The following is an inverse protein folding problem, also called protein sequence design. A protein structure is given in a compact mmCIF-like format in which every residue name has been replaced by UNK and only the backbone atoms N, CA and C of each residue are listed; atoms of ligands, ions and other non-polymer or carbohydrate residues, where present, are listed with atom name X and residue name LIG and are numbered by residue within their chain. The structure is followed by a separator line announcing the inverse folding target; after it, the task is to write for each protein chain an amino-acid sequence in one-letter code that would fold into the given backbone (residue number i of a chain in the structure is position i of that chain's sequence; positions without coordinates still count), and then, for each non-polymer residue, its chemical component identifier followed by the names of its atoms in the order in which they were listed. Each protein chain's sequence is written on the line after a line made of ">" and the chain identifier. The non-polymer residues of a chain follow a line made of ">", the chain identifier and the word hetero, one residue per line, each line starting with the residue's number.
data_IF_541384063004
#
_entry.id   IF_541384063004
#
_cell.length_a   1.000
_cell.length_b   1.000
_cell.length_c   1.000
_cell.angle_alpha   90.00
_cell.angle_beta   90.00
_cell.angle_gamma   90.00
#
_symmetry.space_group_name_H-M   'P 1'
#
loop_
_entity.id
_entity.type
_entity.pdbx_description
1 polymer ?
#
# COMPACT_ATOMS: atom_id res chain seq x y z
N UNK A 1 23.78 15.28 -7.74
CA UNK A 1 22.35 14.34 -7.09
C UNK A 1 22.50 13.10 -6.09
N UNK A 2 22.47 13.62 -4.76
CA UNK A 2 22.25 12.49 -3.69
C UNK A 2 20.66 11.91 -3.58
N UNK A 3 20.82 10.99 -4.25
CA UNK A 3 19.33 10.39 -4.06
C UNK A 3 18.86 10.46 -2.63
N UNK A 4 19.04 10.75 -2.04
CA UNK A 4 19.09 10.39 0.04
C UNK A 4 19.33 9.22 0.71
N UNK A 5 19.94 8.43 0.11
CA UNK A 5 19.85 7.31 0.77
C UNK A 5 21.60 7.24 1.79
N UNK A 6 20.88 7.20 3.23
CA UNK A 6 22.28 7.33 3.54
C UNK A 6 21.86 6.32 4.95
N UNK A 7 22.85 5.26 5.31
CA UNK A 7 22.69 4.43 6.45
C UNK A 7 21.64 4.86 7.74
N UNK A 8 21.30 3.82 8.39
CA UNK A 8 19.95 4.10 9.13
C UNK A 8 18.87 4.84 8.48
N UNK A 9 18.55 4.65 7.74
CA UNK A 9 17.24 4.59 6.43
C UNK A 9 15.98 4.73 7.47
N UNK A 10 15.53 4.06 7.84
CA UNK A 10 14.16 4.01 8.54
C UNK A 10 14.31 5.05 9.53
N UNK A 11 15.24 5.82 10.09
CA UNK A 11 14.74 7.60 11.14
C UNK A 11 14.81 8.50 10.39
N UNK A 12 15.34 8.51 9.30
CA UNK A 12 15.33 9.75 8.55
C UNK A 12 14.75 10.39 6.90
N UNK A 13 13.94 9.19 6.86
CA UNK A 13 12.86 9.31 5.79
C UNK A 13 11.89 9.88 6.29
N UNK A 14 11.57 11.36 5.95
CA UNK A 14 11.04 12.43 6.08
C UNK A 14 9.81 12.64 4.97
N UNK A 15 10.55 12.86 3.93
CA UNK A 15 9.89 12.86 2.52
C UNK A 15 10.81 12.89 1.24
N UNK A 16 10.18 12.43 0.08
CA UNK A 16 11.16 11.78 -0.91
C UNK A 16 10.60 12.73 -1.75
N UNK A 17 11.64 13.49 -2.38
CA UNK A 17 11.24 14.18 -3.93
C UNK A 17 11.25 13.30 -5.02
N UNK A 18 10.16 13.12 -5.08
CA UNK A 18 9.50 11.91 -6.36
C UNK A 18 8.49 13.02 -7.18
N UNK A 19 8.66 13.27 -8.33
CA UNK A 19 7.84 14.20 -9.50
C UNK A 19 6.36 13.26 -9.01
N UNK A 20 5.67 13.43 -9.14
CA UNK A 20 3.76 12.84 -9.03
C UNK A 20 3.86 11.68 -10.27
N UNK A 21 4.25 11.95 -11.09
CA UNK A 21 4.16 10.91 -12.22
C UNK A 21 4.66 9.38 -11.55
N UNK A 22 5.61 9.50 -10.95
CA UNK A 22 6.53 7.86 -10.69
C UNK A 22 5.79 8.01 -8.94
N UNK A 23 5.05 8.50 -8.13
CA UNK A 23 4.75 8.28 -7.23
C UNK A 23 4.06 6.87 -6.77
N UNK A 24 3.02 6.88 -8.01
CA UNK A 24 2.40 5.57 -8.33
C UNK A 24 3.32 4.26 -8.10
N UNK A 25 4.51 4.32 -9.18
CA UNK A 25 5.95 3.13 -8.89
C UNK A 25 6.65 3.25 -7.71
N UNK A 26 6.38 4.03 -7.15
CA UNK A 26 7.08 4.24 -5.85
C UNK A 26 6.38 3.48 -4.57
N UNK A 27 4.74 4.00 -4.50
CA UNK A 27 3.98 3.28 -3.91
C UNK A 27 4.27 1.69 -3.51
N UNK A 28 3.86 1.19 -5.06
CA UNK A 28 3.99 -0.25 -5.61
C UNK A 28 5.39 -0.77 -5.50
N UNK A 29 6.64 -0.05 -5.26
CA UNK A 29 7.74 -0.63 -4.89
C UNK A 29 7.59 -0.64 -2.93
N UNK A 30 7.07 0.07 -2.75
CA UNK A 30 6.85 0.09 -0.92
C UNK A 30 6.33 -1.31 -0.34
N UNK A 31 4.84 -0.87 -1.64
CA UNK A 31 3.82 -2.02 -1.29
C UNK A 31 4.55 -3.04 -1.33
N UNK A 32 5.81 -3.49 -2.51
CA UNK A 32 5.75 -4.80 -2.33
C UNK A 32 7.08 -5.26 -1.26
N UNK A 33 8.10 -4.41 -1.19
CA UNK A 33 8.67 -4.56 0.00
C UNK A 33 8.34 -4.76 1.37
N UNK A 34 7.93 -3.43 2.43
CA UNK A 34 7.83 -3.32 3.41
C UNK A 34 6.08 -3.40 3.67
N UNK A 35 5.01 -3.61 2.56
CA UNK A 35 3.55 -3.53 2.91
C UNK A 35 3.06 -4.55 2.70
N UNK A 36 1.83 -4.46 3.05
CA UNK A 36 1.10 -5.81 3.04
C UNK A 36 -0.09 -5.71 2.26
N UNK A 37 -1.05 -6.70 2.16
CA UNK A 37 -2.24 -6.90 1.34
C UNK A 37 -2.50 -8.27 2.84
N UNK A 38 -4.02 -8.15 2.90
CA UNK A 38 -4.63 -9.20 4.16
C UNK A 38 -6.10 -9.37 3.45
N UNK A 39 -6.68 -10.40 3.15
CA UNK A 39 -7.92 -10.61 2.64
C UNK A 39 -8.07 -11.73 3.39
N UNK A 40 -10.05 -11.30 4.28
CA UNK A 40 -10.83 -12.84 4.76
C UNK A 40 -12.52 -12.59 4.84
N UNK A 41 -12.92 -13.67 4.33
CA UNK A 41 -14.40 -13.46 5.23
C UNK A 41 -14.73 -13.20 5.86
N UNK A 42 -15.38 -11.89 6.40
CA UNK A 42 -15.76 -11.79 7.61
C UNK A 42 -16.53 -12.60 8.09
N UNK A 43 -16.21 -13.16 9.47
CA UNK A 43 -17.35 -13.75 10.37
C UNK A 43 -18.47 -13.43 11.31
N UNK A 44 -18.52 -12.08 11.31
CA UNK A 44 -19.73 -11.42 11.45
C UNK A 44 -20.75 -10.86 9.95
N UNK A 45 -20.45 -11.45 9.04
CA UNK A 45 -20.66 -11.32 7.80
C UNK A 45 -20.27 -11.98 6.75
N UNK A 46 -21.02 -13.44 6.58
CA UNK A 46 -20.53 -14.38 5.73
C UNK A 46 -20.22 -14.17 4.61
N UNK A 47 -20.86 -13.58 3.80
CA UNK A 47 -21.15 -12.76 2.40
C UNK A 47 -19.97 -12.17 2.13
N UNK A 48 -19.18 -10.75 2.68
CA UNK A 48 -18.46 -10.01 3.17
C UNK A 48 -17.16 -10.44 2.60
N UNK A 49 -16.83 -10.27 1.71
CA UNK A 49 -15.20 -10.38 1.44
C UNK A 49 -14.36 -9.54 1.56
N UNK A 50 -13.15 -9.21 3.15
CA UNK A 50 -12.44 -7.75 3.06
C UNK A 50 -11.11 -8.17 2.22
N UNK A 51 -10.73 -6.66 2.33
CA UNK A 51 -9.61 -6.30 1.87
C UNK A 51 -9.04 -5.46 2.17
N UNK A 52 -7.86 -5.29 2.47
CA UNK A 52 -6.86 -5.05 3.16
C UNK A 52 -5.64 -4.24 2.78
N UNK A 53 -5.23 -3.02 2.70
CA UNK A 53 -4.07 -3.20 1.35
C UNK A 53 -2.86 -2.02 3.16
N UNK A 54 -2.20 -2.33 3.37
CA UNK A 54 -1.13 -1.65 4.62
C UNK A 54 0.15 -1.06 4.07
N UNK A 55 0.88 0.22 4.42
CA UNK A 55 2.23 0.31 4.45
C UNK A 55 3.03 0.55 5.76
N UNK A 56 3.85 -0.20 5.90
CA UNK A 56 4.79 -0.72 6.94
C UNK A 56 5.91 0.31 7.06
N UNK A 57 6.16 1.45 7.93
CA UNK A 57 7.71 1.98 8.15
C UNK A 57 7.83 1.87 9.90
N UNK A 58 9.05 2.25 10.41
CA UNK A 58 9.36 2.75 11.57
C UNK A 58 9.68 3.94 11.79
N UNK A 59 9.54 4.78 10.84
CA UNK A 59 9.31 6.33 10.47
C UNK A 59 7.95 6.89 10.48
N UNK A 60 7.57 7.67 11.74
CA UNK A 60 5.99 8.02 11.54
C UNK A 60 5.95 8.75 10.22
N UNK A 61 6.79 10.22 10.60
CA UNK A 61 6.66 10.94 9.07
C UNK A 61 6.55 10.72 8.03
N UNK A 62 7.49 9.61 7.94
CA UNK A 62 7.34 8.32 6.67
C UNK A 62 5.84 8.21 6.52
N UNK A 63 4.99 7.57 7.20
CA UNK A 63 3.75 6.88 6.95
C UNK A 63 2.97 8.01 6.80
N UNK A 64 3.15 9.45 7.77
CA UNK A 64 2.36 10.62 7.37
C UNK A 64 2.48 11.29 6.05
N UNK A 65 3.50 11.16 5.22
CA UNK A 65 3.74 11.64 4.43
C UNK A 65 2.94 10.80 2.88
N UNK A 66 3.50 9.61 3.58
CA UNK A 66 2.81 8.42 2.25
C UNK A 66 1.31 8.63 2.09
N UNK A 67 0.61 8.88 3.29
CA UNK A 67 -0.93 9.18 3.53
C UNK A 67 -1.16 10.51 3.21
N UNK A 68 -0.77 11.76 3.06
CA UNK A 68 -0.77 12.75 2.54
C UNK A 68 -0.56 12.84 0.54
N UNK A 69 0.83 12.05 0.74
CA UNK A 69 0.33 11.77 -0.52
C UNK A 69 -0.32 10.94 -1.43
N UNK A 70 -0.80 10.08 -0.78
CA UNK A 70 -2.16 9.45 -1.13
C UNK A 70 -3.52 10.29 -1.22
N UNK A 71 -3.82 10.68 -0.05
CA UNK A 71 -4.89 11.87 0.36
C UNK A 71 -4.74 13.07 -1.04
N UNK A 72 -3.70 13.22 -1.41
CA UNK A 72 -3.32 14.85 -2.43
C UNK A 72 -3.45 14.17 -3.72
N UNK A 73 -3.00 12.91 -4.29
CA UNK A 73 -2.99 12.89 -5.42
C UNK A 73 -4.47 12.01 -5.73
N UNK A 74 -4.54 10.75 -5.05
CA UNK A 74 -5.96 10.11 -5.45
C UNK A 74 -6.83 10.40 -4.48
N UNK A 75 -7.30 11.14 -3.65
CA UNK A 75 -8.73 11.70 -2.66
C UNK A 75 -8.94 10.93 -1.89
N UNK A 76 -7.86 9.71 -1.04
CA UNK A 76 -8.31 8.54 -0.13
C UNK A 76 -7.78 8.85 1.09
N UNK A 77 -8.33 8.61 2.28
CA UNK A 77 -8.29 8.89 3.58
C UNK A 77 -7.42 7.28 4.02
N UNK A 78 -6.21 7.03 4.52
CA UNK A 78 -5.57 6.67 5.24
C UNK A 78 -5.97 6.63 7.03
N UNK A 79 -5.62 5.27 7.50
CA UNK A 79 -5.49 5.60 9.09
C UNK A 79 -4.34 4.55 9.33
N UNK A 80 -3.13 5.63 10.58
CA UNK A 80 -2.50 5.22 10.81
C UNK A 80 -2.16 4.79 11.98
N UNK A 81 -1.71 3.29 12.76
CA UNK A 81 -1.84 2.98 13.33
C UNK A 81 -0.37 2.10 14.15
N UNK A 82 -0.22 2.22 15.63
CA UNK A 82 1.03 2.51 16.28
C UNK A 82 0.40 0.81 16.59
N UNK A 83 1.76 -0.24 16.14
CA UNK A 83 1.51 -1.66 15.96
C UNK A 83 2.25 -1.80 17.97
N UNK A 84 2.84 -1.02 18.62
CA UNK A 84 3.54 -1.73 19.66
C UNK A 84 5.03 -2.10 19.62
N UNK A 85 5.10 -2.57 18.08
CA UNK A 85 6.61 -3.25 17.78
C UNK A 85 7.65 -2.47 16.91
N UNK A 86 7.10 -0.93 17.53
CA UNK A 86 8.50 0.21 17.05
C UNK A 86 8.03 0.39 15.67
N UNK A 87 6.56 0.44 15.13
CA UNK A 87 6.68 0.31 13.50
C UNK A 87 5.05 1.02 13.55
N UNK A 88 4.94 2.04 12.91
CA UNK A 88 3.79 2.29 12.14
C UNK A 88 2.99 1.78 11.03
N UNK A 89 1.45 1.92 10.88
CA UNK A 89 0.93 1.14 9.67
C UNK A 89 0.10 2.19 9.13
N UNK A 90 0.13 2.15 7.96
CA UNK A 90 -0.87 3.01 7.14
C UNK A 90 -1.93 1.97 6.74
N UNK A 91 -2.89 1.96 6.99
CA UNK A 91 -3.96 0.98 6.46
C UNK A 91 -5.29 1.92 5.49
N UNK A 92 -5.48 0.83 4.20
CA UNK A 92 -6.85 1.13 3.71
C UNK A 92 -7.87 -0.11 3.86
N UNK A 93 -8.81 0.23 3.80
CA UNK A 93 -10.13 -0.83 3.93
C UNK A 93 -10.51 -1.20 2.55
N UNK A 94 -11.12 -1.99 1.95
CA UNK A 94 -11.69 -2.78 0.94
C UNK A 94 -12.01 -1.99 -0.32
N UNK A 95 -12.88 -1.01 0.00
CA UNK A 95 -13.18 0.11 -1.27
C UNK A 95 -12.10 0.69 -2.27
N UNK A 96 -11.16 1.61 -0.21
CA UNK A 96 -9.52 2.57 -1.07
C UNK A 96 -8.61 1.41 -1.61
N UNK A 97 -8.50 0.49 -0.86
CA UNK A 97 -7.51 -0.95 -0.99
C UNK A 97 -7.83 -1.38 -2.60
N UNK A 98 -9.04 -1.90 -3.37
CA UNK A 98 -9.20 -2.12 -4.69
C UNK A 98 -8.72 -1.05 -5.34
N UNK A 99 -9.02 0.25 -5.07
CA UNK A 99 -8.88 1.26 -5.87
C UNK A 99 -7.48 1.47 -6.05
N UNK A 100 -6.42 1.95 -4.83
CA UNK A 100 -4.97 1.74 -4.84
C UNK A 100 -4.35 1.01 -5.55
N UNK A 101 -4.77 -0.47 -5.14
CA UNK A 101 -4.23 -1.65 -5.91
C UNK A 101 -4.51 -1.80 -7.36
N UNK A 102 -5.61 -1.22 -7.88
CA UNK A 102 -5.54 -1.01 -9.43
C UNK A 102 -4.61 -0.10 -10.31
N UNK A 103 -4.44 1.16 -9.42
CA UNK A 103 -4.06 2.31 -9.44
C UNK A 103 -2.05 1.47 -9.49
N UNK A 104 -1.66 0.43 -8.54
CA UNK A 104 -0.01 0.73 -8.29
C UNK A 104 -0.42 -0.87 -9.08
N UNK A 105 -1.17 -1.78 -9.38
CA UNK A 105 -0.45 -2.68 -10.56
C UNK A 105 -0.96 -2.31 -12.25
N UNK A 106 -1.73 -0.93 -12.40
CA UNK A 106 -1.69 -0.61 -13.73
C UNK A 106 -1.82 -1.56 -14.66
N UNK A 107 -0.34 -2.05 -15.18
CA UNK A 107 -0.16 -2.69 -16.85
C UNK A 107 0.44 -3.89 -16.41
N UNK A 108 0.82 -4.47 -17.16
CA UNK A 108 1.04 -5.72 -17.21
C UNK A 108 2.87 -5.77 -17.69
N UNK A 109 3.05 -4.65 -17.92
CA UNK A 109 4.78 -4.32 -18.50
C UNK A 109 5.49 -3.68 -17.08
N UNK A 110 5.53 -4.14 -16.34
CA UNK A 110 5.46 -3.03 -15.20
C UNK A 110 6.24 -4.19 -13.82
N UNK A 111 7.47 -3.84 -12.97
CA UNK A 111 8.23 -4.76 -12.24
C UNK A 111 6.99 -4.90 -10.93
N UNK A 112 6.81 -6.18 -10.63
CA UNK A 112 6.66 -6.54 -9.14
C UNK A 112 6.62 -7.85 -8.68
N UNK A 113 6.43 -7.98 -7.60
CA UNK A 113 6.95 -9.20 -6.49
C UNK A 113 6.20 -10.32 -6.68
N UNK A 114 5.69 -11.05 -7.76
CA UNK A 114 4.95 -12.47 -8.47
C UNK A 114 4.31 -12.51 -6.81
N UNK A 115 4.38 -13.12 -6.12
CA UNK A 115 4.06 -13.49 -4.74
C UNK A 115 2.86 -12.79 -4.40
N UNK A 116 2.98 -11.01 -4.30
CA UNK A 116 2.43 -10.11 -4.14
C UNK A 116 1.30 -9.95 -4.98
N UNK A 117 1.55 -9.62 -5.85
CA UNK A 117 0.92 -9.57 -7.05
C UNK A 117 -0.42 -10.49 -7.30
N UNK A 118 -0.06 -12.15 -7.00
CA UNK A 118 -0.80 -13.18 -7.23
C UNK A 118 -1.69 -13.15 -5.94
N UNK A 119 -1.31 -12.54 -4.51
CA UNK A 119 -2.53 -12.23 -3.81
C UNK A 119 -3.71 -11.36 -3.67
N UNK A 120 -3.47 -10.50 -4.08
CA UNK A 120 -4.03 -9.02 -4.97
C UNK A 120 -4.60 -9.83 -5.67
N UNK A 121 -4.36 -10.43 -7.11
CA UNK A 121 -5.55 -10.68 -8.12
C UNK A 121 -6.47 -11.74 -7.46
N UNK A 122 -6.11 -12.82 -6.79
CA UNK A 122 -6.68 -13.49 -6.10
C UNK A 122 -8.20 -13.19 -5.34
N UNK A 123 -7.67 -12.53 -4.67
CA UNK A 123 -8.39 -11.51 -3.46
C UNK A 123 -9.69 -10.38 -4.24
N UNK A 124 -8.95 -9.87 -5.41
CA UNK A 124 -9.63 -9.24 -6.28
C UNK A 124 -10.80 -9.59 -7.28
N UNK A 125 -10.19 -11.06 -7.49
CA UNK A 125 -11.29 -11.84 -8.46
C UNK A 125 -12.52 -12.18 -7.43
N UNK A 126 -12.43 -12.84 -6.03
CA UNK A 126 -13.31 -13.31 -5.24
C UNK A 126 -14.31 -11.66 -5.04
N UNK A 127 -13.56 -10.84 -5.32
CA UNK A 127 -15.01 -9.21 -4.94
C UNK A 127 -15.40 -9.25 -6.12
N UNK A 128 -14.83 -9.20 -7.16
CA UNK A 128 -15.51 -8.97 -8.41
C UNK A 128 -16.33 -10.01 -9.28
N UNK A 129 -16.19 -10.97 -8.59
CA UNK A 129 -16.78 -12.15 -9.29
C UNK A 129 -16.43 -12.88 -10.49
N UNK A 130 -14.99 -12.23 -10.74
CA UNK A 130 -15.04 -12.66 -12.48
C UNK A 130 -13.65 -13.66 -11.97
N UNK A 131 -14.03 -14.89 -12.17
CA UNK A 131 -13.07 -16.11 -12.26
C UNK A 131 -12.49 -15.88 -13.75
N UNK A 132 -11.14 -15.92 -13.62
CA UNK A 132 -9.82 -16.16 -14.56
C UNK A 132 -10.68 -17.99 -15.27
#
# INVERSE_FOLDING_TARGET
>A
MSIGFVPNKTKVLNKIDIPDSFFADFLRGHLDGDGFTNSYWDKRWKSSFMLYTGFVSASKNHVEWIKDKVQDLYLQAGRIKYTGKSTYHLVYAKKISIFLLKQLYYGEKIPYLSRKKFKIDRALSIITGSYY
#
